data_IF_600018271584
#
_entry.id   IF_600018271584
#
_cell.length_a   1.000
_cell.length_b   1.000
_cell.length_c   1.000
_cell.angle_alpha   90.00
_cell.angle_beta   90.00
_cell.angle_gamma   90.00
#
_symmetry.space_group_name_H-M   'P 1'
#
loop_
_entity.id
_entity.type
_entity.pdbx_description
1 polymer ?
#
# COMPACT_ATOMS: atom_id res chain seq x y z
N UNK A 1 -17.76 -79.65 19.54
CA UNK A 1 -18.41 -79.05 18.93
C UNK A 1 -19.11 -77.90 19.00
N UNK A 2 -19.28 -77.44 17.65
CA UNK A 2 -19.77 -76.01 17.80
C UNK A 2 -20.77 -75.34 19.08
N UNK A 3 -20.53 -74.08 19.07
CA UNK A 3 -21.05 -73.13 18.98
C UNK A 3 -20.95 -71.88 18.94
N UNK A 4 -21.00 -71.29 18.06
CA UNK A 4 -20.35 -69.73 18.16
C UNK A 4 -21.35 -68.88 17.55
N UNK A 5 -21.34 -67.64 18.19
CA UNK A 5 -22.44 -66.60 18.30
C UNK A 5 -21.88 -65.35 18.93
N UNK A 6 -20.86 -64.11 18.02
CA UNK A 6 -21.52 -63.37 17.55
C UNK A 6 -21.96 -62.26 18.22
N UNK A 7 -21.00 -61.01 18.71
CA UNK A 7 -20.88 -59.49 18.79
C UNK A 7 -19.70 -59.15 18.46
N UNK A 8 -19.70 -58.39 17.05
CA UNK A 8 -19.19 -57.54 16.13
C UNK A 8 -17.14 -56.83 17.07
N UNK A 9 -16.39 -57.45 16.39
CA UNK A 9 -15.72 -57.04 14.80
C UNK A 9 -15.61 -55.57 15.06
N UNK A 10 -14.52 -55.33 14.28
CA UNK A 10 -13.89 -54.22 14.35
C UNK A 10 -12.12 -53.96 14.57
N UNK A 11 -10.99 -54.28 14.26
CA UNK A 11 -10.48 -54.27 12.44
C UNK A 11 -10.06 -52.68 12.84
N UNK A 12 -8.50 -52.21 12.09
CA UNK A 12 -7.82 -51.37 11.86
C UNK A 12 -7.30 -51.07 13.01
N UNK A 13 -5.69 -50.88 13.14
CA UNK A 13 -4.65 -50.84 11.79
C UNK A 13 -4.48 -49.73 11.05
N UNK A 14 -3.57 -48.71 11.25
CA UNK A 14 -3.18 -47.34 11.37
C UNK A 14 -2.13 -46.69 11.93
N UNK A 15 -1.10 -46.91 11.74
CA UNK A 15 -0.20 -46.45 10.88
C UNK A 15 0.24 -44.98 11.34
N UNK A 16 1.91 -44.64 11.35
CA UNK A 16 2.39 -43.57 12.07
C UNK A 16 1.99 -42.69 11.33
N UNK A 17 1.21 -41.38 11.95
CA UNK A 17 1.50 -40.05 11.29
C UNK A 17 2.83 -39.60 11.96
N UNK A 18 3.49 -39.27 11.23
CA UNK A 18 4.93 -38.16 10.62
C UNK A 18 4.23 -36.85 10.93
N UNK A 19 3.92 -36.04 11.59
CA UNK A 19 3.69 -34.48 11.59
C UNK A 19 4.42 -33.73 10.92
N UNK A 20 3.77 -33.84 9.42
CA UNK A 20 4.34 -33.57 8.30
C UNK A 20 4.42 -31.74 9.05
N UNK A 21 4.76 -30.92 9.34
CA UNK A 21 5.77 -29.41 9.50
C UNK A 21 5.99 -29.21 7.98
N UNK A 22 4.79 -29.07 7.57
CA UNK A 22 4.27 -28.41 6.49
C UNK A 22 4.46 -26.77 6.57
N UNK A 23 5.65 -25.96 6.51
CA UNK A 23 5.84 -24.42 5.85
C UNK A 23 5.30 -24.11 4.90
N UNK A 24 3.78 -23.96 5.16
CA UNK A 24 3.44 -23.42 3.17
C UNK A 24 3.84 -21.92 3.65
N UNK A 25 4.80 -21.96 2.54
CA UNK A 25 4.80 -20.66 1.79
C UNK A 25 2.98 -20.12 1.42
N UNK A 26 2.59 -19.39 2.24
CA UNK A 26 1.91 -19.06 1.44
C UNK A 26 1.87 -18.20 0.41
N UNK A 27 0.92 -17.82 -0.54
CA UNK A 27 0.58 -16.90 -1.72
C UNK A 27 0.82 -15.65 -1.19
N UNK A 28 1.39 -14.84 -1.81
CA UNK A 28 1.39 -13.37 -1.44
C UNK A 28 -0.37 -12.44 -1.71
N UNK A 29 -0.83 -12.09 -0.94
CA UNK A 29 -2.25 -11.05 -1.27
C UNK A 29 -1.85 -10.13 -2.03
N UNK A 30 -2.72 -9.77 -2.76
CA UNK A 30 -3.01 -9.05 -3.15
C UNK A 30 -2.08 -7.22 -2.84
N UNK A 31 -2.64 -7.06 -1.59
CA UNK A 31 -1.93 -6.10 -1.17
C UNK A 31 -0.35 -6.13 -0.91
N UNK A 32 0.06 -7.04 -0.49
CA UNK A 32 1.65 -7.53 -0.40
C UNK A 32 2.19 -7.28 -1.67
N UNK A 33 1.49 -7.67 -2.75
CA UNK A 33 2.47 -7.44 -4.19
C UNK A 33 2.11 -6.02 -4.81
N UNK A 34 0.93 -4.91 -4.54
CA UNK A 34 1.04 -3.17 -4.25
C UNK A 34 2.18 -2.83 -3.77
N UNK A 35 2.28 -3.24 -2.12
CA UNK A 35 3.46 -2.75 -1.05
C UNK A 35 4.75 -3.24 -2.00
N UNK A 36 5.15 -4.52 -2.49
CA UNK A 36 6.38 -4.91 -3.01
C UNK A 36 6.34 -4.18 -3.90
N UNK A 37 5.28 -3.55 -5.23
CA UNK A 37 5.58 -2.72 -6.44
C UNK A 37 5.61 -1.08 -5.81
N UNK A 38 5.53 -0.95 -4.72
CA UNK A 38 5.12 0.72 -4.37
C UNK A 38 6.76 0.55 -3.57
N UNK A 39 7.33 -0.10 -3.13
CA UNK A 39 8.72 0.06 -2.18
C UNK A 39 9.98 0.20 -2.96
N UNK A 40 9.84 1.84 -3.39
CA UNK A 40 10.82 2.60 -4.04
C UNK A 40 10.68 3.77 -4.06
N UNK A 41 11.94 4.62 -4.26
CA UNK A 41 11.52 6.48 -4.46
C UNK A 41 10.94 6.83 -5.50
N UNK A 42 9.91 7.56 -5.44
CA UNK A 42 9.00 8.33 -6.99
C UNK A 42 9.31 9.66 -6.73
N UNK A 43 9.29 10.18 -7.41
CA UNK A 43 9.99 11.74 -7.11
C UNK A 43 8.99 12.22 -9.04
N UNK A 44 9.45 13.67 -9.22
CA UNK A 44 8.92 14.54 -10.29
C UNK A 44 9.97 14.52 -11.44
N UNK A 45 10.11 13.26 -11.89
CA UNK A 45 10.93 12.45 -13.66
C UNK A 45 10.12 13.76 -14.93
N UNK A 46 10.74 13.77 -15.75
CA UNK A 46 10.23 13.97 -16.82
C UNK A 46 9.15 13.79 -17.39
N UNK A 47 8.01 14.43 -18.20
CA UNK A 47 7.04 14.25 -18.26
C UNK A 47 5.87 13.43 -17.14
N UNK A 48 6.27 13.77 -15.84
CA UNK A 48 5.55 13.74 -14.48
C UNK A 48 4.87 15.10 -14.51
N UNK A 49 3.77 14.80 -13.42
CA UNK A 49 3.27 16.65 -12.88
C UNK A 49 2.55 15.90 -12.02
N UNK A 50 2.23 17.37 -10.77
CA UNK A 50 1.59 17.31 -9.84
C UNK A 50 0.55 18.30 -10.64
N UNK A 51 -0.93 17.65 -9.92
CA UNK A 51 -2.37 18.79 -10.36
C UNK A 51 -2.46 19.14 -9.14
N UNK A 52 -3.45 20.24 -8.60
CA UNK A 52 -3.73 20.75 -7.66
C UNK A 52 -4.87 21.91 -7.83
N UNK A 53 -6.34 20.96 -7.94
CA UNK A 53 -7.25 21.63 -8.50
C UNK A 53 -7.77 21.71 -9.56
N UNK A 54 -7.40 21.10 -10.35
CA UNK A 54 -6.96 20.72 -11.57
C UNK A 54 -6.06 21.61 -12.74
N UNK A 55 -5.16 22.90 -11.79
CA UNK A 55 -3.98 23.21 -12.56
C UNK A 55 -2.63 22.70 -12.03
N UNK A 56 -1.67 22.76 -13.13
CA UNK A 56 -0.67 22.44 -13.21
C UNK A 56 0.19 22.74 -12.00
N UNK A 57 0.95 22.04 -10.72
CA UNK A 57 1.31 22.92 -9.83
C UNK A 57 2.90 21.93 -9.82
N UNK A 58 3.25 21.38 -10.63
CA UNK A 58 4.29 20.80 -11.06
C UNK A 58 6.05 21.61 -10.70
N UNK A 59 6.14 23.10 -10.68
CA UNK A 59 7.08 23.83 -10.80
C UNK A 59 7.27 23.91 -9.49
N UNK A 60 6.16 23.74 -8.34
CA UNK A 60 6.62 23.73 -7.02
C UNK A 60 7.01 22.59 -6.10
N UNK A 61 6.39 21.53 -7.13
CA UNK A 61 7.06 20.27 -6.61
C UNK A 61 8.35 19.65 -7.47
N UNK A 62 9.46 20.30 -8.09
CA UNK A 62 10.26 19.52 -9.13
C UNK A 62 11.39 18.32 -7.78
N UNK A 63 11.47 19.16 -6.64
CA UNK A 63 12.49 18.69 -5.86
C UNK A 63 11.72 17.30 -5.16
N UNK A 64 10.40 17.34 -5.16
CA UNK A 64 9.55 16.14 -4.81
C UNK A 64 10.22 14.86 -4.57
N UNK A 65 10.16 14.43 -4.10
CA UNK A 65 10.45 12.82 -3.66
C UNK A 65 9.51 11.75 -2.62
N UNK A 66 8.79 10.80 -2.56
CA UNK A 66 8.26 9.98 -1.91
C UNK A 66 9.27 8.67 -1.68
N UNK A 67 9.43 8.26 -0.98
CA UNK A 67 10.05 6.75 -0.45
C UNK A 67 9.06 5.85 0.23
N UNK A 68 8.67 4.82 -0.34
CA UNK A 68 7.52 3.48 0.12
C UNK A 68 8.90 2.72 0.82
N UNK A 69 8.48 2.07 1.88
CA UNK A 69 8.91 0.81 2.19
C UNK A 69 8.03 -0.34 3.14
N UNK A 70 8.76 -1.80 2.53
CA UNK A 70 8.42 -2.91 2.49
C UNK A 70 6.92 -2.90 4.18
N UNK A 71 7.52 -1.78 4.84
CA UNK A 71 6.74 -2.18 6.54
C UNK A 71 5.29 -1.11 6.26
N UNK A 72 5.17 -0.75 5.18
CA UNK A 72 3.96 0.26 5.04
C UNK A 72 4.23 1.70 5.85
N UNK A 73 5.30 2.28 5.59
CA UNK A 73 5.85 3.20 5.74
C UNK A 73 6.66 4.12 4.75
N UNK A 74 6.47 5.48 4.96
CA UNK A 74 6.91 6.17 3.83
C UNK A 74 7.90 7.42 4.32
N UNK A 75 8.78 8.08 3.88
CA UNK A 75 9.50 9.18 3.89
C UNK A 75 9.35 10.30 2.84
N UNK A 76 9.42 11.35 3.12
CA UNK A 76 9.27 12.62 1.71
C UNK A 76 10.40 13.89 2.24
N UNK A 77 10.78 14.43 0.91
CA UNK A 77 11.45 15.50 1.19
C UNK A 77 11.27 16.44 -0.13
N UNK A 78 11.97 17.40 -0.10
CA UNK A 78 10.93 18.51 -1.46
C UNK A 78 9.72 18.73 -1.32
N UNK A 79 9.46 18.80 -0.42
CA UNK A 79 8.04 19.64 -0.01
C UNK A 79 8.05 21.47 0.15
N UNK A 80 7.30 21.47 -0.84
CA UNK A 80 7.43 23.48 -0.79
C UNK A 80 7.22 23.31 0.30
N UNK A 81 7.60 24.64 0.68
CA UNK A 81 7.39 25.77 1.78
C UNK A 81 5.98 25.76 2.21
N UNK A 82 5.34 25.73 2.71
CA UNK A 82 3.97 26.16 3.55
C UNK A 82 2.83 24.93 2.95
N UNK A 83 3.30 23.93 2.09
CA UNK A 83 3.03 22.36 2.08
C UNK A 83 2.80 21.19 2.68
N UNK A 84 3.34 21.53 4.02
CA UNK A 84 3.72 19.88 5.09
C UNK A 84 2.64 19.27 5.29
N UNK A 85 0.85 20.41 5.19
CA UNK A 85 -0.05 19.53 5.87
C UNK A 85 -0.08 18.90 4.63
N UNK A 86 0.58 18.66 3.19
CA UNK A 86 -0.37 17.99 1.74
C UNK A 86 0.88 16.66 2.32
N UNK A 87 2.10 16.98 2.80
CA UNK A 87 2.61 15.28 3.02
C UNK A 87 3.47 15.96 4.08
N UNK A 88 3.48 15.30 5.06
CA UNK A 88 4.44 14.95 6.34
C UNK A 88 5.82 14.54 6.10
N UNK A 89 7.01 15.11 6.71
CA UNK A 89 8.37 14.51 6.37
C UNK A 89 8.24 12.64 6.25
N UNK A 90 7.62 12.21 7.50
CA UNK A 90 7.68 10.63 7.40
C UNK A 90 5.99 10.36 7.76
N UNK A 91 5.35 9.31 7.84
CA UNK A 91 4.66 8.43 8.38
C UNK A 91 4.16 7.02 8.01
N UNK A 92 3.23 6.48 7.95
CA UNK A 92 2.50 5.23 7.98
C UNK A 92 1.41 5.21 7.37
N UNK A 93 1.00 4.08 6.32
CA UNK A 93 -0.10 3.78 5.95
C UNK A 93 -1.00 2.27 6.16
N UNK A 94 -2.16 2.37 6.44
CA UNK A 94 -2.74 1.16 6.37
C UNK A 94 -3.77 0.72 4.73
N UNK A 95 -4.27 -0.66 4.78
CA UNK A 95 -5.55 -0.72 3.81
C UNK A 95 -6.52 -0.46 4.31
N UNK A 96 -7.23 0.08 3.86
CA UNK A 96 -8.81 -0.14 5.42
C UNK A 96 -9.72 -0.58 4.56
N UNK A 97 -9.70 -1.31 3.67
CA UNK A 97 -10.57 -2.22 2.66
C UNK A 97 -9.65 -3.65 2.35
N UNK A 98 -9.91 -4.85 2.40
CA UNK A 98 -9.08 -5.64 2.46
C UNK A 98 -9.64 -5.76 0.77
N UNK A 99 -10.70 -5.92 -0.46
CA UNK A 99 -11.06 -5.53 -1.03
C UNK A 99 -10.44 -4.83 -2.43
N UNK A 100 -9.92 -3.43 -1.50
CA UNK A 100 -9.30 -2.33 -2.65
C UNK A 100 -8.09 -2.41 -2.07
N UNK A 101 -7.03 -3.43 -3.01
CA UNK A 101 -6.03 -2.92 -2.24
C UNK A 101 -5.02 -1.85 -3.27
N UNK A 102 -5.58 -1.23 -3.79
CA UNK A 102 -5.19 0.40 -4.57
C UNK A 102 -5.89 1.53 -3.46
N UNK A 103 -6.40 1.27 -2.39
CA UNK A 103 -6.43 2.43 -1.83
C UNK A 103 -5.54 2.30 -0.21
N UNK A 104 -5.13 3.38 0.06
CA UNK A 104 -4.70 3.59 1.21
C UNK A 104 -4.84 4.46 1.90
N UNK A 105 -5.11 4.23 3.27
CA UNK A 105 -4.97 5.44 4.23
C UNK A 105 -3.74 5.49 5.23
N UNK A 106 -3.31 7.32 4.90
CA UNK A 106 -2.04 7.29 5.96
C UNK A 106 -2.73 7.48 7.27
N UNK A 107 -1.89 7.55 8.19
CA UNK A 107 -1.47 7.59 9.59
C UNK A 107 -2.59 9.08 10.40
N UNK A 108 -2.32 9.86 9.23
CA UNK A 108 -2.98 11.06 9.54
C UNK A 108 -4.31 11.16 8.76
N UNK A 109 -5.05 10.14 8.64
CA UNK A 109 -6.70 10.09 7.97
C UNK A 109 -6.49 10.48 6.33
N UNK A 110 -5.58 10.85 5.83
CA UNK A 110 -5.57 11.13 4.37
C UNK A 110 -5.75 9.73 3.69
N UNK A 111 -6.93 9.66 2.74
CA UNK A 111 -7.39 8.38 1.80
C UNK A 111 -6.26 8.74 0.74
N UNK A 112 -5.79 7.83 -0.01
CA UNK A 112 -4.81 7.93 -1.34
C UNK A 112 -5.32 6.43 -1.98
N UNK A 113 -5.76 6.58 -3.12
CA UNK A 113 -6.07 5.72 -4.35
C UNK A 113 -4.90 6.11 -5.20
N UNK A 114 -4.40 5.11 -4.88
CA UNK A 114 -3.20 4.06 -6.41
C UNK A 114 -3.00 3.71 -7.33
N UNK A 115 -2.20 4.67 -8.37
CA UNK A 115 -2.65 3.88 -9.75
C UNK A 115 -1.01 3.12 -10.01
N UNK A 116 -0.47 2.32 -10.34
CA UNK A 116 0.67 1.66 -10.62
C UNK A 116 0.52 1.79 -12.26
N UNK A 117 1.26 2.21 -12.96
CA UNK A 117 0.76 2.46 -14.20
C UNK A 117 2.37 1.89 -15.05
N UNK A 118 2.97 1.55 -14.49
CA UNK A 118 3.89 1.05 -14.78
C UNK A 118 5.02 0.15 -13.74
N UNK A 119 6.08 -0.38 -13.93
CA UNK A 119 6.76 -0.73 -13.10
C UNK A 119 7.45 0.36 -12.58
N UNK A 120 7.59 1.48 -12.93
CA UNK A 120 8.64 3.20 -12.99
C UNK A 120 7.44 4.49 -13.00
N UNK A 121 6.07 4.30 -12.73
CA UNK A 121 4.81 5.38 -12.68
C UNK A 121 4.26 4.71 -11.78
N UNK A 122 3.48 5.54 -10.82
CA UNK A 122 2.47 5.90 -10.17
C UNK A 122 1.73 6.67 -10.02
N UNK A 123 0.36 6.99 -10.05
CA UNK A 123 -0.27 8.09 -9.97
C UNK A 123 -0.63 7.60 -8.42
N UNK A 124 -0.74 8.55 -7.65
CA UNK A 124 -1.43 8.86 -6.59
C UNK A 124 -2.47 10.14 -6.47
N UNK A 125 -3.75 9.94 -6.34
CA UNK A 125 -4.92 10.44 -5.90
C UNK A 125 -5.45 10.69 -4.59
N UNK A 126 -5.63 11.84 -4.30
CA UNK A 126 -6.19 12.32 -2.70
C UNK A 126 -7.05 13.50 -2.95
N UNK A 127 -7.69 13.38 -1.90
CA UNK A 127 -8.04 15.40 -1.60
C UNK A 127 -7.58 15.25 0.16
N UNK A 128 -7.22 16.47 0.17
CA UNK A 128 -6.92 17.08 1.32
C UNK A 128 -8.06 17.47 1.90
N UNK A 129 -9.05 17.39 3.11
CA UNK A 129 -9.72 18.29 3.77
C UNK A 129 -9.28 19.51 4.92
N UNK A 130 -9.97 20.87 4.34
CA UNK A 130 -9.30 21.68 4.90
C UNK A 130 -9.51 21.33 6.60
N UNK A 131 -8.25 21.60 7.43
CA UNK A 131 -7.96 21.06 8.72
C UNK A 131 -7.79 22.83 9.67
N UNK A 132 -8.61 23.83 8.67
CA UNK A 132 -8.10 25.21 9.41
C UNK A 132 -7.24 25.81 9.83
N UNK A 133 -5.61 25.41 9.71
CA UNK A 133 -4.21 25.53 9.45
C UNK A 133 -3.42 26.00 8.74
N UNK A 134 -3.91 25.92 7.48
CA UNK A 134 -3.03 25.96 6.09
C UNK A 134 -3.11 27.79 5.76
N UNK A 135 -2.24 28.74 5.80
CA UNK A 135 -2.17 29.92 5.57
C UNK A 135 -2.08 30.18 3.80
N UNK A 136 -1.88 28.99 3.38
CA UNK A 136 -1.47 28.43 1.74
C UNK A 136 -2.87 27.91 0.92
N UNK A 137 -3.74 27.08 1.95
CA UNK A 137 -4.99 27.03 1.31
C UNK A 137 -4.45 25.77 0.88
N UNK A 138 -3.85 24.63 1.10
CA UNK A 138 -3.60 23.49 0.60
C UNK A 138 -4.95 22.30 0.76
N UNK A 139 -5.86 22.98 1.39
CA UNK A 139 -7.32 21.80 1.27
C UNK A 139 -8.08 21.41 -0.77
N UNK A 140 -7.75 20.43 -1.16
CA UNK A 140 -8.61 20.37 -2.24
C UNK A 140 -7.94 18.71 -2.87
N UNK A 141 -8.51 18.86 -4.07
CA UNK A 141 -7.75 17.88 -4.81
C UNK A 141 -6.20 17.86 -5.67
N UNK A 142 -5.89 16.44 -5.19
CA UNK A 142 -4.41 16.60 -5.71
C UNK A 142 -4.18 15.40 -6.55
N UNK A 143 -3.38 15.23 -7.58
CA UNK A 143 -3.10 14.23 -8.40
C UNK A 143 -1.56 14.41 -8.65
N UNK A 144 -0.60 13.44 -8.05
CA UNK A 144 0.84 13.35 -7.81
C UNK A 144 0.91 12.38 -9.50
N UNK A 145 1.17 12.74 -10.27
CA UNK A 145 1.91 11.23 -10.99
C UNK A 145 3.49 11.37 -11.23
N UNK A 146 3.78 10.05 -10.54
CA UNK A 146 5.36 10.21 -10.28
C UNK A 146 6.18 9.10 -11.13
N UNK A 147 7.89 9.28 -11.37
CA UNK A 147 8.18 7.90 -11.76
C UNK A 147 9.33 7.81 -10.45
N UNK A 148 9.47 6.16 -10.45
CA UNK A 148 11.27 5.48 -9.86
C UNK A 148 12.35 6.04 -10.69
N UNK A 149 13.12 6.70 -10.11
CA UNK A 149 14.54 6.37 -10.68
C UNK A 149 14.90 5.20 -11.21
N UNK A 150 15.31 4.56 -12.37
CA UNK A 150 15.33 3.31 -13.01
C UNK A 150 17.10 3.42 -12.75
#
# INVERSE_FOLDING_TARGET
>A
MRRLNLKHIVLCLVLAVWSCNSGSDEEPTEQELVVKALTKTWGIAPGRSVVFQGLDASVFWADFELSFTDRRSFTVSGVPSGYDDVWPASGTFTFPDPKDPNLIERNDGVFIKIEITSETRVELVFELNDTGGSAFGTSGNYRFMLASGS
#
